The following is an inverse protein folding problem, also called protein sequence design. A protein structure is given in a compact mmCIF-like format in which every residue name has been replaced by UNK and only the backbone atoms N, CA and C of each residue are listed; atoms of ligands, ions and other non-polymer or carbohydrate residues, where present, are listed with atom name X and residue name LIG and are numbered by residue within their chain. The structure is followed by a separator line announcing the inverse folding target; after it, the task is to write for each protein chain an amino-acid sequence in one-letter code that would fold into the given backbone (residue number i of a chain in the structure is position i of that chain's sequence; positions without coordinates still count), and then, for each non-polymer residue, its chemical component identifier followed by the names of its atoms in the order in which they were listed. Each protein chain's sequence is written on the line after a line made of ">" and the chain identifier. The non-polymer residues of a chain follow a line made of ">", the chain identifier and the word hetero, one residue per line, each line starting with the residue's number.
data_IF_699013483455
#
_entry.id   IF_699013483455
#
_cell.length_a   1.000
_cell.length_b   1.000
_cell.length_c   1.000
_cell.angle_alpha   90.00
_cell.angle_beta   90.00
_cell.angle_gamma   90.00
#
_symmetry.space_group_name_H-M   'P 1'
#
loop_
_entity.id
_entity.type
_entity.pdbx_description
1 polymer ?
#
# COMPACT_ATOMS: atom_id res chain seq x y z
N UNK A 1 -3.56 5.74 9.23
CA UNK A 1 -4.15 6.70 7.74
C UNK A 1 -5.42 6.81 7.50
N UNK A 2 -6.37 6.02 7.95
CA UNK A 2 -7.66 6.18 6.99
C UNK A 2 -8.73 7.41 8.17
N UNK A 3 -8.26 7.01 9.36
CA UNK A 3 -9.10 7.89 10.22
C UNK A 3 -8.08 9.20 10.19
N UNK A 4 -7.14 9.50 9.87
CA UNK A 4 -6.44 10.87 9.45
C UNK A 4 -7.27 11.41 8.38
N UNK A 5 -7.24 10.71 7.48
CA UNK A 5 -7.64 10.97 5.98
C UNK A 5 -9.64 11.66 6.40
N UNK A 6 -10.25 10.72 6.65
CA UNK A 6 -11.04 11.15 6.95
C UNK A 6 -11.45 12.62 8.12
N UNK A 7 -10.63 12.87 9.22
CA UNK A 7 -10.44 14.18 10.07
C UNK A 7 -10.07 15.13 9.03
N UNK A 8 -9.26 14.87 7.66
CA UNK A 8 -9.06 16.16 7.03
C UNK A 8 -10.10 16.19 6.16
N UNK A 9 -11.08 15.34 6.19
CA UNK A 9 -12.43 15.81 5.01
C UNK A 9 -12.26 14.87 3.98
N UNK A 10 -11.91 13.99 3.62
CA UNK A 10 -11.81 12.98 3.07
C UNK A 10 -12.85 12.09 3.28
N UNK A 11 -13.81 11.43 1.50
CA UNK A 11 -14.56 10.43 2.02
C UNK A 11 -13.57 9.26 1.81
N UNK A 12 -13.51 8.13 2.90
CA UNK A 12 -12.50 7.12 2.94
C UNK A 12 -13.04 5.28 3.00
N UNK A 13 -12.98 5.03 2.01
CA UNK A 13 -12.97 3.44 1.87
C UNK A 13 -11.88 2.80 2.47
N UNK A 14 -11.65 1.98 3.30
CA UNK A 14 -10.71 1.14 3.84
C UNK A 14 -10.49 -0.76 3.96
N UNK A 15 -10.14 -1.25 3.25
CA UNK A 15 -9.90 -2.60 4.08
C UNK A 15 -8.98 -3.22 4.55
N UNK A 16 -9.17 -4.43 5.17
CA UNK A 16 -8.26 -5.21 5.54
C UNK A 16 -9.02 -6.58 5.68
N UNK A 17 -8.33 -7.65 5.54
CA UNK A 17 -8.64 -9.01 5.67
C UNK A 17 -8.91 -10.13 7.17
N UNK A 18 -7.96 -8.62 8.16
CA UNK A 18 -8.06 -9.48 9.55
C UNK A 18 -9.43 -8.64 10.11
N UNK A 19 -10.66 -8.96 10.30
CA UNK A 19 -11.62 -8.76 10.98
C UNK A 19 -11.14 -8.08 12.51
N UNK A 20 -10.36 -8.35 13.05
CA UNK A 20 -10.07 -8.13 14.79
C UNK A 20 -9.39 -6.51 14.38
N UNK A 21 -8.51 -6.19 13.21
CA UNK A 21 -7.99 -5.15 12.47
C UNK A 21 -8.69 -4.19 12.33
N UNK A 22 -9.92 -4.58 11.59
CA UNK A 22 -11.30 -3.43 11.08
C UNK A 22 -11.92 -3.08 12.59
N UNK A 23 -12.41 -4.13 13.45
CA UNK A 23 -13.00 -3.81 14.49
C UNK A 23 -11.89 -2.64 15.31
N UNK A 24 -10.77 -3.06 15.80
CA UNK A 24 -10.07 -1.58 15.91
C UNK A 24 -9.96 -0.31 15.50
N UNK A 25 -9.89 -0.36 14.03
CA UNK A 25 -10.10 0.97 13.20
C UNK A 25 -11.59 1.14 13.48
N UNK A 26 -12.63 0.82 13.01
CA UNK A 26 -13.93 1.53 13.70
C UNK A 26 -14.17 2.20 14.76
N UNK A 27 -13.45 1.21 15.80
CA UNK A 27 -13.27 2.06 17.44
C UNK A 27 -12.53 3.27 17.60
N UNK A 28 -11.46 3.51 16.47
CA UNK A 28 -10.83 4.36 16.42
C UNK A 28 -11.59 5.95 15.51
N UNK A 29 -12.20 4.90 14.39
CA UNK A 29 -13.36 6.37 14.18
C UNK A 29 -14.09 7.03 14.80
N UNK A 30 -14.94 5.66 15.63
CA UNK A 30 -15.49 6.13 16.65
C UNK A 30 -15.27 7.09 17.76
N UNK A 31 -14.49 6.72 17.76
CA UNK A 31 -13.62 7.84 19.11
C UNK A 31 -13.00 9.40 18.50
N UNK A 32 -12.64 9.14 17.55
CA UNK A 32 -12.72 10.70 16.92
C UNK A 32 -13.41 11.32 15.86
N UNK A 33 -15.20 10.75 15.74
CA UNK A 33 -16.01 11.30 15.22
C UNK A 33 -15.93 11.40 13.83
N UNK A 34 -15.67 10.50 13.18
CA UNK A 34 -15.26 10.38 11.88
C UNK A 34 -16.27 9.47 11.16
N UNK A 35 -16.29 9.44 9.80
CA UNK A 35 -17.07 8.11 9.55
C UNK A 35 -16.01 7.61 8.22
N UNK A 36 -15.51 6.28 8.17
CA UNK A 36 -14.88 5.28 7.04
C UNK A 36 -15.54 4.21 6.47
N UNK A 37 -15.92 3.71 5.14
CA UNK A 37 -15.89 2.75 4.80
C UNK A 37 -15.22 1.51 4.84
N UNK A 38 -15.62 0.94 6.02
CA UNK A 38 -14.86 -0.58 6.36
C UNK A 38 -15.11 -1.62 6.11
N UNK A 39 -14.23 -2.46 4.92
CA UNK A 39 -14.74 -3.52 3.98
C UNK A 39 -13.61 -4.88 4.76
N UNK A 40 -13.94 -5.73 4.66
CA UNK A 40 -13.48 -6.94 4.95
C UNK A 40 -13.16 -7.36 3.29
N UNK A 41 -11.88 -7.61 3.03
CA UNK A 41 -11.05 -7.72 1.87
C UNK A 41 -9.87 -8.49 1.38
N UNK A 42 -9.44 -9.36 1.18
CA UNK A 42 -8.16 -10.01 0.45
C UNK A 42 -7.86 -8.88 -0.82
N UNK A 43 -6.54 -8.32 -0.03
CA UNK A 43 -5.38 -7.83 -1.36
C UNK A 43 -5.87 -8.13 -2.47
N UNK A 44 -5.38 -9.06 -2.38
CA UNK A 44 -5.55 -10.15 -4.01
C UNK A 44 -6.60 -10.44 -4.57
N UNK A 45 -7.88 -10.26 -3.83
CA UNK A 45 -9.43 -10.40 -4.80
C UNK A 45 -9.84 -8.88 -4.60
N UNK A 46 -9.44 -7.86 -3.43
CA UNK A 46 -10.20 -5.99 -4.05
C UNK A 46 -9.97 -5.86 -5.20
N UNK A 47 -11.02 -5.21 -5.60
CA UNK A 47 -11.37 -4.03 -7.07
C UNK A 47 -12.04 -3.30 -6.80
N UNK A 48 -11.23 -1.73 -7.18
CA UNK A 48 -11.97 -0.67 -6.65
C UNK A 48 -12.96 -0.68 -7.29
N UNK A 49 -13.80 0.19 -6.98
CA UNK A 49 -15.39 0.40 -8.02
C UNK A 49 -15.80 1.73 -8.31
N UNK A 50 -14.86 2.25 -7.58
CA UNK A 50 -15.13 4.01 -7.88
C UNK A 50 -13.64 4.71 -8.16
N UNK A 51 -13.76 6.04 -8.74
CA UNK A 51 -12.56 6.88 -8.85
C UNK A 51 -11.53 6.90 -7.66
N UNK A 52 -11.15 7.31 -6.99
CA UNK A 52 -10.23 7.81 -6.11
C UNK A 52 -9.00 8.86 -6.29
N UNK A 53 -9.38 9.90 -5.60
CA UNK A 53 -7.86 10.97 -5.50
C UNK A 53 -6.49 10.46 -5.07
N UNK A 54 -6.56 9.84 -4.35
CA UNK A 54 -5.70 9.61 -2.89
C UNK A 54 -6.06 7.78 -2.51
N UNK A 55 -5.11 6.74 -2.81
CA UNK A 55 -4.67 5.31 -2.56
C UNK A 55 -3.54 5.85 -1.67
N UNK A 56 -3.71 4.87 -0.63
CA UNK A 56 -2.90 4.71 0.21
C UNK A 56 -2.64 2.88 1.10
N UNK A 57 -1.30 2.25 0.42
CA UNK A 57 -0.75 1.04 0.45
C UNK A 57 0.63 0.72 1.49
N UNK A 58 0.35 1.02 2.79
CA UNK A 58 1.14 1.22 3.59
C UNK A 58 1.59 -0.23 4.62
N UNK A 59 2.46 -0.99 4.11
CA UNK A 59 2.94 -2.07 4.99
C UNK A 59 1.95 -3.61 4.29
N UNK A 60 1.33 -3.28 2.95
CA UNK A 60 0.88 -4.33 2.99
C UNK A 60 0.78 -4.59 1.11
N UNK A 61 1.66 -4.39 0.44
CA UNK A 61 1.92 -4.60 -0.42
C UNK A 61 2.82 -5.77 -0.99
N UNK A 62 3.37 -6.01 0.00
CA UNK A 62 4.33 -7.28 0.03
C UNK A 62 3.34 -8.58 0.14
N UNK A 63 2.05 -8.45 0.83
CA UNK A 63 0.83 -9.84 0.83
C UNK A 63 0.13 -9.88 -0.71
N UNK A 64 0.68 -9.22 -2.22
CA UNK A 64 0.26 -9.11 -3.39
C UNK A 64 0.69 -10.20 -4.11
N UNK A 65 0.62 -11.21 -4.51
CA UNK A 65 0.66 -12.42 -5.23
C UNK A 65 1.29 -11.85 -6.32
N UNK A 66 2.72 -12.72 -6.59
CA UNK A 66 3.63 -11.97 -8.18
C UNK A 66 2.13 -12.26 -9.58
N UNK A 67 1.65 -13.25 -9.47
CA UNK A 67 0.74 -13.84 -10.42
C UNK A 67 -0.49 -12.46 -10.82
N UNK A 68 -0.98 -11.76 -9.14
CA UNK A 68 -1.53 -10.68 -9.55
C UNK A 68 -1.08 -9.36 -9.27
N UNK A 69 0.49 -8.86 -9.33
CA UNK A 69 0.87 -8.05 -9.25
C UNK A 69 0.42 -6.63 -10.30
N UNK A 70 0.81 -6.82 -11.41
CA UNK A 70 0.53 -6.26 -12.50
C UNK A 70 -0.82 -5.60 -12.88
N UNK A 71 -2.12 -7.06 -12.67
CA UNK A 71 -3.34 -6.69 -12.76
C UNK A 71 -3.78 -5.66 -11.71
N UNK A 72 -3.29 -5.63 -10.40
CA UNK A 72 -3.60 -4.90 -9.00
C UNK A 72 -3.38 -3.58 -9.43
N UNK A 73 -2.02 -3.42 -9.83
CA UNK A 73 -1.93 -1.74 -10.06
C UNK A 73 -2.33 -1.09 -11.29
N UNK A 74 -2.28 -1.84 -12.21
CA UNK A 74 -3.33 -1.87 -12.96
C UNK A 74 -4.96 -1.53 -12.78
N UNK A 75 -5.65 -1.83 -12.46
CA UNK A 75 -6.81 -1.56 -11.74
C UNK A 75 -7.04 -0.30 -10.81
N UNK A 76 -6.19 -0.60 -10.02
CA UNK A 76 -5.97 0.88 -8.84
C UNK A 76 -5.93 2.40 -10.16
N UNK A 77 -4.80 2.33 -10.81
CA UNK A 77 -4.39 3.35 -11.91
C UNK A 77 -5.26 3.66 -12.32
N UNK A 78 -6.27 2.96 -12.89
CA UNK A 78 -7.83 2.91 -14.24
C UNK A 78 -8.86 3.68 -12.82
N UNK A 79 -8.95 3.26 -11.81
CA UNK A 79 -9.39 3.90 -10.65
C UNK A 79 -9.02 5.07 -10.34
N UNK A 80 -7.97 5.65 -10.57
CA UNK A 80 -7.63 6.98 -10.16
C UNK A 80 -7.39 7.86 -11.08
N UNK A 81 -8.15 9.34 -10.34
CA UNK A 81 -8.70 10.71 -11.03
C UNK A 81 -7.39 11.35 -11.71
N UNK A 82 -7.66 11.96 -12.70
CA UNK A 82 -6.22 12.65 -13.01
C UNK A 82 -5.75 13.70 -12.19
N UNK A 83 -4.23 14.18 -11.78
CA UNK A 83 -3.64 14.41 -11.01
C UNK A 83 -3.88 13.62 -9.60
N UNK A 84 -4.59 12.46 -9.34
CA UNK A 84 -4.54 11.71 -8.24
C UNK A 84 -3.10 11.04 -7.88
N UNK A 85 -2.74 10.90 -6.26
CA UNK A 85 -1.67 10.10 -5.96
C UNK A 85 -1.89 8.79 -5.19
N UNK A 86 -0.94 8.02 -5.34
CA UNK A 86 -0.40 6.76 -4.77
C UNK A 86 0.38 7.30 -4.00
N UNK A 87 0.38 6.68 -2.43
CA UNK A 87 1.09 6.50 -1.44
C UNK A 87 1.47 5.20 -1.22
N UNK A 88 2.64 4.53 -1.40
CA UNK A 88 3.01 3.08 -1.34
C UNK A 88 4.26 3.39 -1.18
N UNK A 89 4.24 1.57 0.34
CA UNK A 89 5.65 0.97 0.17
C UNK A 89 5.59 -0.86 0.23
N UNK A 90 6.96 -0.86 -0.04
CA UNK A 90 6.51 -2.55 -0.09
C UNK A 90 8.02 -2.93 0.48
N UNK A 91 8.00 -4.25 1.09
CA UNK A 91 9.20 -4.88 1.68
C UNK A 91 10.07 -5.25 0.76
N UNK A 92 11.28 -4.98 0.19
CA UNK A 92 11.95 -5.91 -0.84
C UNK A 92 13.40 -6.75 -0.24
N UNK A 93 13.23 -7.69 -0.85
CA UNK A 93 14.35 -8.48 -0.61
C UNK A 93 15.67 -8.22 -1.08
N UNK A 94 17.24 -8.41 0.21
CA UNK A 94 17.93 -8.02 -0.12
C UNK A 94 18.74 -9.19 -0.08
N UNK A 95 19.79 -9.57 -0.84
CA UNK A 95 20.97 -10.63 -0.22
C UNK A 95 21.91 -10.86 0.88
N UNK A 96 22.16 -9.16 1.59
CA UNK A 96 23.05 -8.84 2.62
C UNK A 96 22.21 -8.65 3.79
N UNK A 97 20.91 -8.35 3.98
CA UNK A 97 20.10 -8.58 4.93
C UNK A 97 19.78 -10.02 5.01
N UNK A 98 19.87 -10.38 6.45
CA UNK A 98 19.43 -11.77 7.11
C UNK A 98 17.74 -11.74 7.15
N UNK A 99 17.30 -12.73 6.59
CA UNK A 99 15.76 -12.80 7.08
C UNK A 99 15.10 -13.01 8.20
N UNK A 100 14.45 -12.57 8.97
CA UNK A 100 13.72 -12.24 10.15
C UNK A 100 13.31 -14.00 10.06
N UNK A 101 13.06 -14.49 11.38
CA UNK A 101 12.98 -16.25 11.46
C UNK A 101 11.26 -16.42 11.92
N UNK A 102 10.19 -15.21 11.27
CA UNK A 102 9.22 -15.37 11.88
C UNK A 102 8.47 -16.08 10.62
N UNK A 103 7.11 -16.56 11.25
CA UNK A 103 5.98 -16.86 10.00
C UNK A 103 6.38 -16.08 8.77
N UNK A 104 5.91 -14.59 8.75
CA UNK A 104 5.47 -13.56 7.77
C UNK A 104 6.27 -13.16 7.09
N UNK A 105 7.98 -13.80 7.06
CA UNK A 105 9.29 -13.35 6.48
C UNK A 105 9.31 -14.50 5.99
N UNK A 106 8.77 -16.08 6.15
CA UNK A 106 8.57 -17.27 4.93
C UNK A 106 7.99 -16.74 4.45
N UNK A 107 6.68 -16.34 4.37
CA UNK A 107 5.56 -16.41 3.38
C UNK A 107 6.20 -15.42 2.47
N UNK A 108 6.66 -14.11 2.88
CA UNK A 108 7.04 -13.39 1.70
C UNK A 108 8.62 -13.87 0.90
N UNK A 109 9.14 -14.82 1.80
CA UNK A 109 10.05 -15.71 0.70
C UNK A 109 9.60 -16.22 -0.52
N UNK A 110 8.62 -16.74 -1.06
CA UNK A 110 7.86 -17.91 -1.44
C UNK A 110 7.94 -16.76 -2.63
N UNK A 111 7.50 -15.29 -2.66
CA UNK A 111 6.84 -14.44 -3.96
C UNK A 111 7.66 -12.93 -3.47
N UNK A 112 8.83 -12.73 -3.30
CA UNK A 112 9.69 -11.50 -2.91
C UNK A 112 9.41 -10.84 -3.67
N UNK A 113 9.83 -9.47 -3.27
CA UNK A 113 9.88 -8.10 -4.14
C UNK A 113 11.26 -7.95 -4.26
N UNK A 114 11.41 -7.29 -5.52
CA UNK A 114 12.95 -6.66 -5.34
C UNK A 114 12.61 -5.31 -5.92
N UNK A 115 13.72 -4.66 -5.67
CA UNK A 115 14.04 -3.10 -5.64
C UNK A 115 14.21 -2.77 -6.63
N UNK A 116 12.91 -1.54 -6.76
CA UNK A 116 11.95 -0.90 -7.95
C UNK A 116 11.33 -1.70 -8.60
N UNK A 117 10.54 -2.42 -7.93
CA UNK A 117 9.34 -3.49 -8.97
C UNK A 117 8.43 -2.65 -8.87
N UNK A 118 7.99 -2.71 -7.55
CA UNK A 118 7.30 -0.98 -7.22
C UNK A 118 7.32 -0.36 -8.57
N UNK A 119 8.40 0.30 -8.60
CA UNK A 119 8.28 1.37 -9.41
C UNK A 119 8.26 1.40 -11.13
N UNK A 120 8.73 0.00 -11.20
CA UNK A 120 8.38 -0.43 -12.62
C UNK A 120 6.91 -0.77 -13.13
N UNK A 121 5.32 -0.76 -12.05
CA UNK A 121 4.74 -0.55 -12.71
C UNK A 121 4.02 1.16 -12.55
N UNK A 122 4.55 1.71 -12.19
CA UNK A 122 4.23 3.40 -12.29
C UNK A 122 5.39 4.52 -12.86
N UNK A 123 6.12 3.36 -13.99
CA UNK A 123 6.49 4.61 -14.83
C UNK A 123 6.38 5.22 -15.76
N UNK A 124 5.23 5.36 -15.83
CA UNK A 124 4.08 6.27 -16.64
C UNK A 124 3.72 7.55 -15.48
N UNK A 125 3.77 7.65 -14.51
CA UNK A 125 3.04 8.51 -13.56
C UNK A 125 4.28 9.19 -12.79
N UNK A 126 4.28 10.76 -12.86
CA UNK A 126 5.45 11.39 -12.10
C UNK A 126 5.29 11.07 -10.23
N UNK A 127 6.90 11.11 -9.93
CA UNK A 127 7.20 10.50 -8.81
C UNK A 127 7.48 11.97 -8.17
N UNK A 128 6.57 12.00 -6.85
CA UNK A 128 7.32 12.76 -6.25
C UNK A 128 8.24 12.40 -5.53
N UNK A 129 8.19 10.92 -5.16
CA UNK A 129 9.26 10.49 -3.61
C UNK A 129 9.22 9.13 -4.57
N UNK A 130 10.34 8.44 -4.25
CA UNK A 130 11.24 7.51 -5.03
C UNK A 130 12.59 7.38 -4.20
N UNK A 131 12.33 6.74 -2.99
CA UNK A 131 13.07 6.02 -1.93
C UNK A 131 13.27 4.67 -1.75
N UNK A 132 14.36 4.20 -1.41
CA UNK A 132 14.98 2.71 -0.28
C UNK A 132 15.13 3.07 0.51
N UNK A 133 15.19 2.51 1.76
CA UNK A 133 15.40 2.48 2.97
C UNK A 133 15.69 1.16 3.54
N UNK A 134 16.66 1.35 4.53
CA UNK A 134 16.98 0.15 5.45
C UNK A 134 16.30 0.65 7.23
N UNK A 135 15.52 0.01 7.57
CA UNK A 135 15.12 0.10 8.90
C UNK A 135 14.84 -1.20 10.02
N UNK A 136 15.26 -0.94 10.98
CA UNK A 136 15.63 -1.46 11.98
C UNK A 136 13.68 -1.94 12.86
N UNK A 137 13.70 -3.21 12.96
CA UNK A 137 12.36 -3.87 12.97
C UNK A 137 12.43 -4.75 14.66
N UNK A 138 11.39 -5.10 15.61
CA UNK A 138 11.34 -5.76 16.60
C UNK A 138 10.12 -6.34 16.69
N UNK A 139 9.47 -6.68 15.46
CA UNK A 139 7.76 -7.29 15.63
C UNK A 139 8.40 -8.75 15.86
N UNK A 140 7.66 -9.59 16.44
CA UNK A 140 8.14 -11.21 17.36
C UNK A 140 8.80 -11.36 18.58
N UNK A 141 9.27 -9.82 18.81
CA UNK A 141 10.07 -9.53 19.79
C UNK A 141 11.89 -9.99 19.71
N UNK A 142 12.27 -10.37 17.86
CA UNK A 142 13.79 -10.65 17.71
C UNK A 142 14.00 -9.33 16.60
N UNK A 143 14.82 -8.47 17.32
CA UNK A 143 15.52 -7.80 16.57
C UNK A 143 15.96 -7.92 14.99
N UNK A 144 15.67 -7.27 13.93
CA UNK A 144 16.11 -7.33 12.52
C UNK A 144 15.92 -5.87 11.49
N UNK A 145 16.03 -6.48 10.77
CA UNK A 145 16.31 -5.38 9.60
C UNK A 145 15.30 -5.82 8.44
N UNK A 146 14.52 -4.61 7.98
CA UNK A 146 13.82 -4.74 6.42
C UNK A 146 14.36 -3.58 5.62
N UNK A 147 14.25 -4.28 4.44
CA UNK A 147 14.67 -3.30 3.50
C UNK A 147 13.18 -2.70 2.99
N UNK A 148 12.81 -0.73 2.41
CA UNK A 148 11.63 -0.83 2.12
C UNK A 148 11.70 0.02 0.80
N UNK A 149 10.97 -0.30 -0.28
CA UNK A 149 10.76 0.78 -1.41
C UNK A 149 9.65 1.80 -1.37
N UNK A 150 9.71 3.05 -0.72
CA UNK A 150 8.82 4.24 -0.56
C UNK A 150 8.41 4.58 -1.75
N UNK A 151 7.16 4.98 -2.62
CA UNK A 151 6.72 5.81 -3.20
C UNK A 151 5.56 6.50 -3.60
N UNK A 152 6.00 7.88 -3.73
CA UNK A 152 4.69 8.68 -3.97
C UNK A 152 4.48 9.04 -5.41
N UNK A 153 3.06 9.48 -6.10
CA UNK A 153 3.42 8.89 -7.47
C UNK A 153 1.86 9.88 -7.84
N UNK A 154 2.19 10.64 -8.91
CA UNK A 154 0.79 11.34 -9.03
C UNK A 154 0.52 10.71 -10.33
N UNK A 155 -0.84 10.79 -10.78
CA UNK A 155 -1.10 10.37 -12.17
C UNK A 155 -0.72 11.77 -13.20
N UNK A 156 -0.67 11.65 -14.26
CA UNK A 156 -0.46 12.42 -15.05
C UNK A 156 -1.97 13.21 -15.29
N UNK A 157 -2.06 14.68 -15.90
CA UNK A 157 -3.31 15.06 -16.51
C UNK A 157 -3.18 14.46 -18.25
N UNK A 158 -4.15 14.27 -18.48
CA UNK A 158 -4.04 14.54 -20.37
C UNK A 158 -3.96 15.99 -20.24
N UNK A 159 -3.62 16.18 -21.33
CA UNK A 159 -3.29 17.75 -21.73
C UNK A 159 -4.24 17.72 -22.77
N UNK A 160 -4.90 18.88 -21.84
CA UNK A 160 -6.09 19.69 -22.69
C UNK A 160 -5.27 19.99 -23.80
N UNK A 161 -5.99 18.83 -25.16
CA UNK A 161 -6.14 20.19 -25.99
C UNK A 161 -5.82 20.84 -26.46
N UNK A 162 -5.00 21.83 -27.06
CA UNK A 162 -5.10 23.56 -27.41
C UNK A 162 -5.39 23.34 -28.79
#
# INVERSE_FOLDING_TARGET
>A
DAVFLARNGYQVTAFDVAESGLKKARELADRNGVEVDFIRADINEFKPVEMYDIVLCSGVCHYIRKDKRAIFFKELKEHTTEGGIHAMNVFVQKPFIELAPDSEEIERQIEPWYSGELLYYYNDWLFHKNEETIFYCNSGGIPHRHCMDIMIAEKGKADAET
#
